data_IF_607040436426
#
_entry.id   IF_607040436426
#
_cell.length_a   1.000
_cell.length_b   1.000
_cell.length_c   1.000
_cell.angle_alpha   90.00
_cell.angle_beta   90.00
_cell.angle_gamma   90.00
#
_symmetry.space_group_name_H-M   'P 1'
#
loop_
_entity.id
_entity.type
_entity.pdbx_description
1 polymer ?
#
# COMPACT_ATOMS: atom_id res chain seq x y z
N UNK A 1 -8.36 -9.99 -13.36
CA UNK A 1 -9.22 -9.18 -12.95
C UNK A 1 -9.73 -7.81 -13.33
N UNK A 2 -9.13 -7.34 -14.74
CA UNK A 2 -9.84 -5.90 -15.56
C UNK A 2 -11.21 -6.79 -16.97
N UNK A 3 -11.31 -8.60 -16.53
CA UNK A 3 -11.79 -8.46 -17.41
C UNK A 3 -13.37 -9.76 -16.28
N UNK A 4 -13.10 -9.45 -15.38
CA UNK A 4 -13.91 -9.96 -14.08
C UNK A 4 -14.51 -9.02 -13.96
N UNK A 5 -15.14 -7.75 -13.86
CA UNK A 5 -15.77 -7.08 -13.50
C UNK A 5 -15.39 -7.09 -11.64
N UNK A 6 -13.55 -6.20 -11.50
CA UNK A 6 -13.65 -6.67 -10.01
C UNK A 6 -12.79 -5.36 -9.73
N UNK A 7 -13.10 -4.22 -8.89
CA UNK A 7 -12.23 -3.08 -8.57
C UNK A 7 -11.11 -3.95 -7.80
N UNK A 8 -10.08 -3.11 -8.73
CA UNK A 8 -8.09 -3.45 -7.32
C UNK A 8 -8.29 -1.83 -7.01
N UNK A 9 -7.61 -2.09 -5.93
CA UNK A 9 -7.44 -1.05 -5.24
C UNK A 9 -5.80 -1.24 -4.54
N UNK A 10 -4.67 -0.32 -4.75
CA UNK A 10 -3.26 -0.84 -4.14
C UNK A 10 -3.64 0.62 -2.76
N UNK A 11 -2.85 0.20 -1.74
CA UNK A 11 -3.08 1.21 -0.52
C UNK A 11 -1.37 1.22 -0.09
N UNK A 12 -0.96 2.05 0.23
CA UNK A 12 0.45 2.88 0.61
C UNK A 12 -0.16 4.14 1.45
N UNK A 13 1.55 4.24 2.63
CA UNK A 13 1.43 4.97 3.53
C UNK A 13 2.71 6.44 2.63
N UNK A 14 2.98 6.32 1.43
CA UNK A 14 3.34 6.93 0.81
C UNK A 14 2.21 8.27 0.45
N UNK A 15 2.94 9.25 0.00
CA UNK A 15 2.41 10.45 -0.06
C UNK A 15 1.38 10.68 -1.49
N UNK A 16 0.58 11.36 -1.08
CA UNK A 16 -0.40 11.95 -2.71
C UNK A 16 0.60 11.40 -3.94
N UNK A 17 1.27 12.81 -3.86
CA UNK A 17 2.31 13.24 -4.63
C UNK A 17 3.30 11.76 -5.26
N UNK A 18 3.59 11.35 -4.18
CA UNK A 18 4.69 10.08 -4.85
C UNK A 18 3.70 9.27 -5.47
N UNK A 19 2.71 9.10 -4.33
CA UNK A 19 1.56 7.82 -5.42
C UNK A 19 1.79 8.16 -7.13
N UNK A 20 1.05 9.51 -7.19
CA UNK A 20 0.84 10.22 -8.66
C UNK A 20 2.08 9.86 -9.69
N UNK A 21 3.18 10.40 -8.78
CA UNK A 21 4.61 10.02 -9.79
C UNK A 21 4.51 8.68 -10.15
N UNK A 22 4.12 8.05 -9.25
CA UNK A 22 4.37 6.35 -9.52
C UNK A 22 3.52 5.72 -10.29
N UNK A 23 2.04 6.03 -10.29
CA UNK A 23 1.02 5.70 -11.25
C UNK A 23 1.31 6.30 -12.71
N UNK A 24 1.94 7.50 -12.71
CA UNK A 24 2.56 8.09 -13.76
C UNK A 24 3.83 7.16 -14.45
N UNK A 25 4.43 6.88 -13.97
CA UNK A 25 5.79 6.44 -14.06
C UNK A 25 5.37 5.07 -14.71
N UNK A 26 5.02 4.28 -14.07
CA UNK A 26 4.73 2.59 -14.35
C UNK A 26 3.10 1.95 -15.10
N UNK A 27 2.32 3.21 -15.04
CA UNK A 27 1.33 3.50 -16.19
C UNK A 27 0.10 2.33 -15.73
N UNK A 28 0.02 2.67 -14.40
CA UNK A 28 -1.00 1.71 -13.43
C UNK A 28 -2.12 2.12 -13.75
N UNK A 29 -3.31 0.77 -14.15
CA UNK A 29 -4.56 1.07 -14.44
C UNK A 29 -5.80 0.52 -13.69
N UNK A 30 -5.39 0.73 -11.84
CA UNK A 30 -6.43 0.86 -10.89
C UNK A 30 -5.56 1.97 -10.06
N UNK A 31 -6.52 2.45 -9.19
CA UNK A 31 -5.94 3.20 -8.45
C UNK A 31 -5.42 3.25 -6.91
N UNK A 32 -4.48 3.59 -6.61
CA UNK A 32 -3.82 3.77 -5.54
C UNK A 32 -4.32 4.33 -4.27
N UNK A 33 -4.69 4.12 -2.95
CA UNK A 33 -5.60 4.93 -1.99
C UNK A 33 -3.93 5.00 -1.26
N UNK A 34 -4.36 6.82 -0.91
CA UNK A 34 -3.67 7.45 0.50
C UNK A 34 -3.68 6.68 2.00
N UNK A 35 -2.63 6.28 2.56
CA UNK A 35 -2.89 5.75 4.45
C UNK A 35 -1.68 6.44 4.78
N UNK A 36 -1.10 7.59 4.35
CA UNK A 36 -0.04 8.65 4.76
C UNK A 36 0.14 8.19 6.70
N UNK A 37 -0.88 8.50 7.45
CA UNK A 37 -0.51 7.46 9.14
C UNK A 37 -0.56 6.36 9.40
N UNK A 38 -0.81 5.26 8.42
CA UNK A 38 -0.95 3.88 8.54
C UNK A 38 -2.12 4.01 9.05
N UNK A 39 -3.45 4.46 9.43
CA UNK A 39 -4.78 4.07 10.14
C UNK A 39 -5.12 2.98 9.71
N UNK A 40 -5.53 2.90 8.07
CA UNK A 40 -6.25 1.53 7.63
C UNK A 40 -4.72 0.23 7.80
N UNK A 41 -3.90 0.70 7.44
CA UNK A 41 -2.43 -0.38 7.84
C UNK A 41 -2.66 -0.82 9.56
N UNK A 42 -3.07 -0.38 10.17
CA UNK A 42 -2.90 -0.61 12.24
C UNK A 42 -4.08 -1.27 12.35
N UNK A 43 -5.46 -0.69 11.62
CA UNK A 43 -6.66 -1.68 11.92
C UNK A 43 -7.08 -2.60 11.59
N UNK A 44 -5.96 -3.19 10.71
CA UNK A 44 -6.25 -4.44 9.89
C UNK A 44 -4.80 -5.59 9.70
N UNK A 45 -4.44 -4.59 10.88
CA UNK A 45 -2.34 -5.62 11.45
C UNK A 45 -1.60 -6.15 10.89
N UNK A 46 -1.58 -5.17 9.42
CA UNK A 46 -1.02 -5.08 8.92
C UNK A 46 0.59 -3.96 8.57
N UNK A 47 0.52 -3.23 9.61
CA UNK A 47 1.88 -2.14 10.36
C UNK A 47 2.16 -3.31 11.30
N UNK A 48 3.63 -3.68 11.12
CA UNK A 48 3.82 -4.68 11.84
C UNK A 48 5.12 -4.67 12.44
N UNK A 49 5.73 -4.88 13.25
CA UNK A 49 7.18 -4.66 13.72
C UNK A 49 8.29 -5.59 12.78
N UNK A 50 9.26 -5.05 11.97
CA UNK A 50 10.16 -5.79 11.23
C UNK A 50 11.17 -5.37 12.12
N UNK A 51 12.10 -6.49 11.54
CA UNK A 51 13.32 -6.91 12.06
C UNK A 51 14.04 -6.69 10.36
N UNK A 52 15.45 -5.74 10.41
CA UNK A 52 15.88 -5.82 9.76
C UNK A 52 17.41 -5.24 9.55
N UNK A 53 18.14 -6.27 9.38
CA UNK A 53 19.90 -5.54 9.90
C UNK A 53 20.05 -5.51 11.21
N UNK A 54 19.55 -6.43 12.04
CA UNK A 54 19.56 -5.98 13.50
C UNK A 54 18.70 -5.12 14.15
N UNK A 55 18.22 -4.37 13.08
CA UNK A 55 17.07 -3.21 13.81
C UNK A 55 15.58 -3.24 13.85
N UNK A 56 15.11 -3.16 14.34
CA UNK A 56 13.51 -3.03 14.99
C UNK A 56 12.75 -1.67 14.20
N UNK A 57 11.63 -1.96 13.51
CA UNK A 57 10.65 -0.71 12.82
C UNK A 57 9.54 -0.83 12.48
N UNK A 58 8.51 -0.28 12.92
CA UNK A 58 7.54 -0.59 12.34
C UNK A 58 7.44 -0.41 10.64
N UNK A 59 6.59 -1.32 9.81
CA UNK A 59 6.46 -0.99 8.56
C UNK A 59 5.04 -1.58 8.25
N UNK A 60 4.96 -1.54 6.85
CA UNK A 60 3.69 -2.16 6.05
C UNK A 60 4.03 -3.76 5.83
N UNK A 61 3.77 -4.64 5.98
CA UNK A 61 3.88 -6.22 5.38
C UNK A 61 3.05 -6.39 4.09
N UNK A 62 3.76 -7.13 2.88
CA UNK A 62 2.89 -6.84 2.24
C UNK A 62 1.58 -7.72 2.12
N UNK A 63 0.85 -7.45 2.48
CA UNK A 63 -0.87 -8.41 1.93
C UNK A 63 -1.81 -7.89 1.08
N UNK A 64 -2.19 -9.22 0.82
CA UNK A 64 -3.83 -9.00 -0.22
C UNK A 64 -5.02 -9.42 0.60
N UNK A 65 -6.00 -8.75 0.71
CA UNK A 65 -7.15 -8.85 0.95
C UNK A 65 -8.07 -9.29 -0.07
N UNK A 66 -9.00 -10.76 -0.26
CA UNK A 66 -9.91 -10.85 -1.22
C UNK A 66 -11.37 -10.78 -0.57
#
# INVERSE_FOLDING_TARGET
FNHLDVAVYGISGDSKKKQQNFIEKHGLNFDLLVDEDFKLAKETGVYQLKKSFGKESMGIVRTTFI
#
